data_IF_941793224313
#
_entry.id   IF_941793224313
#
_cell.length_a   1.000
_cell.length_b   1.000
_cell.length_c   1.000
_cell.angle_alpha   90.00
_cell.angle_beta   90.00
_cell.angle_gamma   90.00
#
_symmetry.space_group_name_H-M   'P 1'
#
loop_
_entity.id
_entity.type
_entity.pdbx_description
1 polymer ?
#
# COMPACT_ATOMS: atom_id res chain seq x y z
N UNK A 1 -21.61 -3.76 7.25
CA UNK A 1 -22.53 -4.37 8.06
C UNK A 1 -22.48 -5.98 7.93
N UNK A 2 -22.12 -6.44 8.67
CA UNK A 2 -22.22 -8.05 8.85
C UNK A 2 -23.15 -8.15 9.64
N UNK A 3 -24.58 -8.22 8.94
CA UNK A 3 -25.65 -9.01 10.01
C UNK A 3 -25.38 -10.50 10.13
N UNK A 4 -25.25 -10.94 11.23
CA UNK A 4 -25.13 -12.31 12.00
C UNK A 4 -26.76 -12.74 12.13
N UNK A 5 -26.87 -13.71 11.61
CA UNK A 5 -28.09 -14.70 12.17
C UNK A 5 -27.66 -15.61 13.39
N UNK A 6 -28.56 -15.30 14.01
CA UNK A 6 -28.08 -16.54 15.61
C UNK A 6 -28.37 -18.23 15.23
N UNK A 7 -28.95 -18.72 14.32
CA UNK A 7 -28.69 -19.93 13.97
C UNK A 7 -27.92 -20.50 12.99
N UNK A 8 -27.30 -19.79 12.10
CA UNK A 8 -25.68 -20.02 11.19
C UNK A 8 -24.54 -19.45 11.70
N UNK A 9 -24.35 -18.40 12.52
CA UNK A 9 -23.35 -17.52 12.46
C UNK A 9 -23.33 -17.65 14.47
N UNK A 10 -23.52 -18.36 14.89
CA UNK A 10 -23.49 -18.47 16.29
C UNK A 10 -22.05 -18.95 17.10
N UNK A 11 -21.30 -19.77 16.10
CA UNK A 11 -20.07 -19.80 16.81
C UNK A 11 -18.91 -18.69 16.29
N UNK A 12 -19.21 -18.08 15.08
CA UNK A 12 -18.28 -16.96 14.80
C UNK A 12 -18.51 -15.49 15.76
N UNK A 13 -20.03 -15.64 16.41
CA UNK A 13 -20.34 -15.01 17.64
C UNK A 13 -19.92 -15.06 18.83
N UNK A 14 -19.57 -16.36 19.20
CA UNK A 14 -19.08 -16.85 19.82
C UNK A 14 -17.87 -16.30 20.53
N UNK A 15 -16.99 -16.98 19.05
CA UNK A 15 -15.61 -16.68 18.75
C UNK A 15 -15.47 -15.08 19.27
N UNK A 16 -16.15 -14.51 18.98
CA UNK A 16 -15.87 -12.69 18.70
C UNK A 16 -15.87 -12.29 19.75
N UNK A 17 -17.00 -12.77 20.33
CA UNK A 17 -17.18 -12.46 22.03
C UNK A 17 -15.77 -13.20 22.85
N UNK A 18 -15.32 -13.91 22.69
CA UNK A 18 -14.12 -14.42 23.53
C UNK A 18 -13.11 -14.01 23.27
N UNK A 19 -12.78 -13.68 22.13
CA UNK A 19 -11.78 -12.22 21.98
C UNK A 19 -12.00 -11.14 21.92
N UNK A 20 -13.22 -10.81 22.10
CA UNK A 20 -13.51 -9.04 22.77
C UNK A 20 -12.87 -9.48 24.46
N UNK A 21 -13.81 -10.40 24.96
CA UNK A 21 -13.51 -10.67 26.40
C UNK A 21 -12.42 -10.64 27.01
N UNK A 22 -11.48 -11.37 25.68
CA UNK A 22 -10.05 -11.54 25.94
C UNK A 22 -9.08 -10.18 26.19
N UNK A 23 -9.20 -9.49 25.01
CA UNK A 23 -8.74 -8.25 24.78
C UNK A 23 -8.90 -7.51 25.84
N UNK A 24 -10.45 -7.40 25.97
CA UNK A 24 -10.92 -6.42 27.15
C UNK A 24 -10.39 -6.44 28.59
N UNK A 25 -10.85 -7.54 28.99
CA UNK A 25 -9.72 -8.12 30.72
C UNK A 25 -8.42 -7.69 29.98
N UNK A 26 -7.59 -8.24 29.59
CA UNK A 26 -5.76 -7.96 29.19
C UNK A 26 -5.65 -6.88 28.78
N UNK A 27 -6.77 -5.81 28.82
CA UNK A 27 -6.20 -3.88 28.49
C UNK A 27 -5.99 -3.59 29.73
N UNK A 28 -5.08 -2.74 29.19
CA UNK A 28 -4.86 -1.63 30.09
C UNK A 28 -5.59 -0.29 30.73
N UNK A 29 -6.33 -0.46 31.98
CA UNK A 29 -6.90 0.95 32.27
C UNK A 29 -5.78 2.11 31.85
N UNK A 30 -6.73 2.85 31.39
CA UNK A 30 -6.67 4.35 30.86
C UNK A 30 -6.47 5.21 31.88
N UNK A 31 -5.12 5.54 32.81
CA UNK A 31 -5.84 6.44 33.98
C UNK A 31 -4.94 7.82 33.46
N UNK A 32 -5.11 8.88 34.50
CA UNK A 32 -4.62 10.07 34.24
C UNK A 32 -2.70 9.97 34.11
N UNK A 33 -2.63 9.30 34.88
CA UNK A 33 -1.22 8.76 35.11
C UNK A 33 -0.74 8.28 33.94
N UNK A 34 -1.51 7.45 33.26
CA UNK A 34 -1.17 6.70 31.90
C UNK A 34 -1.02 7.80 30.69
N UNK A 35 -1.90 8.82 31.04
CA UNK A 35 -1.92 9.32 29.65
C UNK A 35 -0.99 10.38 29.95
N UNK A 36 -0.24 10.75 31.37
CA UNK A 36 0.56 11.96 31.47
C UNK A 36 2.47 10.94 30.87
N UNK A 37 2.20 9.45 31.43
CA UNK A 37 3.37 8.75 30.51
C UNK A 37 3.33 9.05 29.16
N UNK A 38 2.23 8.32 28.91
CA UNK A 38 2.34 8.21 27.15
C UNK A 38 1.92 9.73 26.55
N UNK A 39 2.29 10.87 26.58
CA UNK A 39 2.64 12.22 26.36
C UNK A 39 3.95 12.52 26.31
N UNK A 40 4.37 11.94 27.98
CA UNK A 40 6.18 12.11 27.25
C UNK A 40 6.68 11.22 26.77
N UNK A 41 6.27 10.26 26.51
CA UNK A 41 6.89 9.14 25.23
C UNK A 41 6.60 9.55 24.06
N UNK A 42 5.27 10.11 23.44
CA UNK A 42 5.21 10.62 22.46
C UNK A 42 6.23 12.10 22.36
N UNK A 43 5.81 13.03 23.11
CA UNK A 43 6.55 14.34 22.72
C UNK A 43 8.07 13.93 22.56
N UNK A 44 8.91 12.88 23.38
CA UNK A 44 10.09 12.68 23.20
C UNK A 44 10.27 11.67 21.68
N UNK A 45 9.03 10.66 20.98
CA UNK A 45 9.18 10.18 20.09
C UNK A 45 9.12 11.26 18.67
N UNK A 46 8.27 12.54 19.11
CA UNK A 46 8.05 13.52 18.17
C UNK A 46 9.55 14.41 17.74
N UNK A 47 10.30 14.46 18.86
CA UNK A 47 11.35 15.42 19.14
C UNK A 47 12.44 14.30 18.16
N UNK A 48 12.92 13.15 18.85
CA UNK A 48 13.69 12.04 18.00
C UNK A 48 12.98 12.24 16.47
N UNK A 49 12.11 12.43 16.23
CA UNK A 49 11.17 12.24 14.41
C UNK A 49 12.04 13.35 13.58
N UNK A 50 11.78 14.32 14.55
CA UNK A 50 11.69 15.36 13.71
C UNK A 50 13.33 16.04 14.00
N UNK A 51 14.36 15.43 14.91
CA UNK A 51 15.74 15.73 14.44
C UNK A 51 16.74 14.73 13.91
N UNK A 52 15.89 13.27 13.93
CA UNK A 52 16.32 12.57 13.10
C UNK A 52 16.11 12.81 11.56
N UNK A 53 14.87 13.40 10.86
CA UNK A 53 14.58 14.19 9.64
C UNK A 53 15.64 15.04 9.42
N UNK A 54 16.08 15.70 10.15
CA UNK A 54 17.58 17.15 9.72
C UNK A 54 18.35 16.26 9.43
N UNK A 55 18.62 15.37 10.42
CA UNK A 55 20.30 14.94 9.96
C UNK A 55 20.23 13.37 8.75
N UNK A 56 18.67 12.83 8.22
CA UNK A 56 18.40 12.17 7.07
C UNK A 56 18.43 12.65 5.77
N UNK A 57 18.52 14.31 6.19
CA UNK A 57 18.84 15.24 5.00
C UNK A 57 20.32 15.11 4.29
N UNK A 58 21.26 15.15 5.37
CA UNK A 58 22.49 14.94 5.13
C UNK A 58 22.99 13.53 4.53
N UNK A 59 23.32 13.05 3.51
CA UNK A 59 23.79 11.79 2.51
C UNK A 59 23.98 10.54 3.86
N UNK A 60 23.06 10.34 3.76
CA UNK A 60 23.47 8.28 4.37
C UNK A 60 22.73 7.29 3.56
N UNK A 61 23.67 6.75 2.82
CA UNK A 61 23.39 5.36 2.38
C UNK A 61 22.15 4.50 3.05
N UNK A 62 21.50 4.65 1.93
CA UNK A 62 20.03 4.03 2.48
C UNK A 62 20.45 2.67 2.63
N UNK A 63 20.24 1.75 3.95
CA UNK A 63 20.51 0.73 4.34
C UNK A 63 18.88 0.05 4.57
N UNK A 64 19.06 -1.26 4.45
CA UNK A 64 17.56 -2.09 3.99
C UNK A 64 17.47 -2.31 5.69
N UNK A 65 15.98 -2.01 6.13
CA UNK A 65 15.43 -1.95 7.88
C UNK A 65 15.20 -3.38 7.89
N UNK A 66 15.12 -4.41 9.25
CA UNK A 66 15.07 -5.31 9.47
C UNK A 66 14.30 -5.98 8.51
N UNK A 67 12.90 -5.80 8.45
CA UNK A 67 11.90 -6.70 7.69
C UNK A 67 12.59 -7.07 5.91
N UNK A 68 13.12 -5.76 5.58
CA UNK A 68 13.55 -5.79 4.18
C UNK A 68 14.89 -6.92 4.07
N UNK A 69 15.53 -6.71 4.89
CA UNK A 69 16.69 -7.79 5.28
C UNK A 69 16.06 -9.04 5.54
N UNK A 70 15.06 -9.37 5.92
CA UNK A 70 14.27 -10.98 6.55
C UNK A 70 13.72 -11.06 5.12
N UNK A 71 12.94 -10.54 4.25
CA UNK A 71 12.21 -10.47 3.08
C UNK A 71 13.86 -10.90 1.55
N UNK A 72 14.75 -10.00 2.05
CA UNK A 72 15.52 -10.28 0.45
C UNK A 72 15.97 -11.36 1.27
N UNK A 73 16.56 -12.35 1.91
CA UNK A 73 17.23 -13.64 2.65
C UNK A 73 15.71 -14.34 1.84
N UNK A 74 14.57 -13.72 2.38
CA UNK A 74 13.50 -15.12 1.79
C UNK A 74 13.86 -14.95 0.27
N UNK A 75 13.84 -13.75 -0.45
CA UNK A 75 13.65 -13.95 -2.14
C UNK A 75 15.18 -14.80 -2.39
N UNK A 76 16.17 -14.69 -2.07
CA UNK A 76 17.38 -15.26 -2.02
C UNK A 76 17.13 -17.05 -2.20
N UNK A 77 16.16 -17.41 -0.81
CA UNK A 77 15.97 -18.31 -0.54
C UNK A 77 15.76 -19.49 -1.40
N UNK A 78 14.86 -18.75 -2.34
CA UNK A 78 13.68 -19.28 -3.15
C UNK A 78 14.70 -19.44 -4.87
N UNK A 79 15.62 -18.12 -4.56
CA UNK A 79 16.67 -18.28 -6.05
C UNK A 79 17.65 -19.63 -5.73
N UNK A 80 17.64 -20.10 -4.77
CA UNK A 80 18.82 -20.92 -4.41
C UNK A 80 18.21 -22.25 -4.64
N UNK A 81 16.93 -22.38 -4.00
CA UNK A 81 16.08 -23.34 -4.41
C UNK A 81 15.70 -23.72 -6.05
N UNK A 82 16.10 -23.18 -6.75
CA UNK A 82 16.05 -22.89 -8.34
C UNK A 82 14.73 -22.68 -8.45
N UNK A 83 13.84 -22.00 -8.04
CA UNK A 83 12.42 -21.44 -7.59
C UNK A 83 13.23 -20.03 -8.97
N UNK A 84 12.41 -19.60 -9.65
CA UNK A 84 12.05 -18.35 -11.16
C UNK A 84 10.88 -17.52 -10.36
N UNK A 85 10.10 -17.87 -9.18
CA UNK A 85 9.25 -17.11 -9.04
C UNK A 85 9.00 -17.11 -7.75
N UNK A 86 8.55 -15.69 -7.06
CA UNK A 86 8.49 -15.26 -5.52
C UNK A 86 7.24 -14.21 -5.27
N UNK A 87 6.27 -14.43 -4.50
CA UNK A 87 5.67 -13.64 -3.91
C UNK A 87 5.89 -13.03 -2.58
N UNK A 88 5.89 -11.81 -2.81
CA UNK A 88 6.34 -10.77 -1.19
C UNK A 88 4.81 -10.37 -0.98
N UNK A 89 4.44 -10.82 0.01
CA UNK A 89 3.28 -9.94 0.81
C UNK A 89 3.71 -9.12 2.34
N UNK A 90 3.41 -7.75 1.39
CA UNK A 90 4.06 -6.92 2.48
C UNK A 90 3.00 -5.53 2.44
N UNK A 91 2.54 -4.99 3.79
CA UNK A 91 1.60 -4.00 3.74
C UNK A 91 2.11 -2.49 3.66
N UNK A 92 1.19 -1.98 3.02
CA UNK A 92 1.70 -0.34 2.49
C UNK A 92 2.50 0.32 3.38
N UNK A 93 3.40 0.98 3.02
CA UNK A 93 4.15 1.63 3.62
C UNK A 93 5.02 1.38 4.49
N UNK A 94 5.26 -0.14 4.02
CA UNK A 94 6.73 -1.20 4.81
C UNK A 94 7.89 -0.66 3.76
N UNK A 95 7.90 0.07 2.67
CA UNK A 95 8.84 -0.04 1.84
C UNK A 95 8.96 -1.02 0.75
N UNK A 96 8.28 -1.69 0.04
CA UNK A 96 8.21 -2.44 -0.58
C UNK A 96 8.98 -2.24 -1.88
N UNK A 97 8.96 -1.13 -2.68
CA UNK A 97 9.66 -0.46 -4.11
C UNK A 97 11.37 0.05 -3.16
N UNK A 98 11.30 0.08 -2.01
CA UNK A 98 13.41 0.00 -1.45
C UNK A 98 13.57 -1.41 -1.48
N UNK A 99 12.92 -2.09 -0.82
CA UNK A 99 13.31 -3.47 -1.28
C UNK A 99 13.50 -4.06 -2.37
N UNK A 100 12.74 -3.88 -3.29
CA UNK A 100 13.08 -4.31 -4.52
C UNK A 100 14.58 -3.91 -5.26
N UNK A 101 14.60 -2.57 -4.84
CA UNK A 101 15.50 -1.57 -5.23
C UNK A 101 16.82 -2.57 -4.89
N UNK A 102 16.75 -3.01 -3.32
CA UNK A 102 18.00 -3.39 -2.76
C UNK A 102 17.86 -4.88 -3.23
N UNK A 103 17.01 -5.75 -3.66
CA UNK A 103 17.47 -6.87 -4.77
C UNK A 103 18.10 -6.33 -5.90
N UNK A 104 17.76 -5.80 -6.70
CA UNK A 104 18.34 -5.16 -7.78
C UNK A 104 19.66 -5.20 -7.64
N UNK A 105 19.99 -4.29 -6.58
CA UNK A 105 21.35 -3.94 -6.03
C UNK A 105 22.08 -5.37 -5.96
N UNK A 106 21.97 -6.65 -4.86
CA UNK A 106 22.41 -7.60 -4.78
C UNK A 106 22.04 -8.39 -6.34
N UNK A 107 21.13 -8.81 -7.15
CA UNK A 107 21.06 -9.82 -8.31
C UNK A 107 21.98 -9.41 -9.29
N UNK A 108 21.90 -7.92 -9.27
CA UNK A 108 22.76 -6.97 -10.75
C UNK A 108 22.23 -7.69 -11.95
N UNK A 109 21.05 -7.33 -12.33
CA UNK A 109 20.32 -8.18 -13.78
C UNK A 109 21.11 -6.94 -14.62
N UNK A 110 21.08 -7.85 -15.82
CA UNK A 110 21.54 -7.10 -17.05
C UNK A 110 20.59 -6.39 -17.57
N UNK A 111 19.44 -6.98 -17.35
CA UNK A 111 17.85 -6.22 -17.94
C UNK A 111 16.89 -6.17 -16.77
N UNK A 112 16.08 -5.28 -16.34
CA UNK A 112 15.51 -5.33 -15.44
C UNK A 112 13.97 -4.68 -15.92
N UNK A 113 12.90 -5.23 -15.69
CA UNK A 113 11.16 -4.58 -15.87
C UNK A 113 11.12 -4.28 -14.34
N UNK A 114 10.62 -3.03 -14.19
CA UNK A 114 9.38 -2.76 -12.86
C UNK A 114 8.33 -2.62 -13.70
N UNK A 115 6.94 -2.63 -13.56
CA UNK A 115 5.73 -2.91 -13.72
C UNK A 115 4.87 -2.68 -12.75
N UNK A 116 3.94 -1.49 -12.82
CA UNK A 116 3.36 -0.79 -11.99
C UNK A 116 2.11 -0.22 -12.88
N UNK A 117 0.75 0.37 -12.23
CA UNK A 117 -0.49 0.44 -13.39
C UNK A 117 -0.57 1.91 -13.21
N UNK A 118 0.30 2.74 -12.98
CA UNK A 118 0.30 4.21 -12.97
C UNK A 118 1.68 5.13 -13.04
N UNK A 119 1.85 5.57 -14.25
CA UNK A 119 2.98 6.20 -14.19
C UNK A 119 3.66 7.11 -13.79
N UNK A 120 2.71 8.39 -12.69
CA UNK A 120 3.40 8.81 -11.50
C UNK A 120 3.58 7.73 -10.42
N UNK A 121 3.48 6.52 -10.10
CA UNK A 121 4.26 5.25 -9.38
C UNK A 121 5.51 4.90 -9.88
N UNK A 122 5.39 4.95 -11.16
CA UNK A 122 6.66 4.14 -12.04
C UNK A 122 7.87 5.42 -11.98
N UNK A 123 7.25 7.01 -11.99
CA UNK A 123 8.14 7.43 -11.62
C UNK A 123 8.90 7.76 -10.74
N UNK A 124 8.35 7.40 -9.23
CA UNK A 124 8.74 7.89 -8.06
C UNK A 124 9.53 5.72 -7.34
N UNK A 125 8.90 4.78 -8.09
CA UNK A 125 9.73 3.43 -8.03
C UNK A 125 11.06 3.96 -8.99
N UNK A 126 11.01 4.62 -9.68
CA UNK A 126 12.70 5.07 -10.94
C UNK A 126 13.05 6.05 -9.68
N UNK A 127 12.87 6.86 -8.99
CA UNK A 127 13.62 7.66 -8.01
C UNK A 127 13.79 6.86 -7.08
N UNK A 128 13.29 6.36 -6.29
CA UNK A 128 13.68 5.33 -5.10
C UNK A 128 14.78 4.56 -5.30
N UNK A 129 15.01 3.74 -6.97
CA UNK A 129 15.78 2.92 -7.44
C UNK A 129 17.10 3.69 -7.65
N UNK A 130 16.83 4.80 -8.06
CA UNK A 130 18.26 5.58 -7.86
C UNK A 130 19.05 6.22 -6.81
N UNK A 131 18.17 6.13 -5.69
CA UNK A 131 18.39 6.47 -4.47
C UNK A 131 19.51 5.61 -4.01
N UNK A 132 18.96 4.11 -4.18
CA UNK A 132 19.90 2.75 -3.57
C UNK A 132 20.82 2.62 -4.81
N UNK A 133 20.84 2.57 -5.94
CA UNK A 133 21.82 1.79 -7.49
C UNK A 133 22.49 3.00 -7.00
N UNK A 134 22.32 4.21 -6.86
CA UNK A 134 23.38 5.40 -7.68
C UNK A 134 22.99 5.73 -8.42
N UNK A 135 23.78 7.07 -9.41
CA UNK A 135 23.34 7.92 -10.43
C UNK A 135 24.42 6.98 -11.82
N UNK A 136 24.92 6.12 -11.51
CA UNK A 136 25.62 4.96 -12.49
C UNK A 136 24.66 4.39 -12.75
N UNK A 137 23.37 3.81 -12.32
CA UNK A 137 22.35 2.96 -12.69
C UNK A 137 21.52 3.81 -14.17
N UNK A 138 21.45 3.01 -15.18
CA UNK A 138 21.08 3.71 -16.15
C UNK A 138 19.47 3.26 -16.22
N UNK A 139 18.34 4.16 -16.22
CA UNK A 139 16.97 3.62 -16.02
C UNK A 139 15.80 4.69 -16.81
N UNK A 140 15.24 4.15 -17.26
CA UNK A 140 14.67 4.82 -17.97
C UNK A 140 12.81 4.43 -17.94
N UNK A 141 12.19 5.08 -18.31
CA UNK A 141 10.66 4.48 -18.61
C UNK A 141 9.75 4.54 -19.79
N UNK A 142 8.96 3.22 -19.26
CA UNK A 142 8.29 2.90 -20.46
C UNK A 142 6.19 2.82 -20.16
N UNK A 143 5.97 4.23 -21.01
CA UNK A 143 5.00 4.84 -20.54
C UNK A 143 4.36 5.33 -21.55
N UNK A 144 3.23 5.65 -21.59
CA UNK A 144 2.21 6.08 -23.13
C UNK A 144 3.33 7.39 -23.25
N UNK A 145 3.45 8.31 -22.35
CA UNK A 145 4.66 9.02 -22.59
C UNK A 145 5.68 9.21 -22.95
N UNK A 146 5.84 8.22 -22.80
CA UNK A 146 8.19 8.25 -22.80
C UNK A 146 8.18 6.62 -22.40
N UNK A 147 8.75 6.25 -23.85
CA UNK A 147 9.65 4.98 -24.43
C UNK A 147 10.72 5.38 -24.19
N UNK A 148 11.85 4.72 -23.61
CA UNK A 148 13.03 4.63 -23.74
C UNK A 148 13.68 2.98 -23.69
N UNK A 149 14.90 3.03 -23.79
CA UNK A 149 15.35 1.67 -23.88
C UNK A 149 16.95 2.05 -23.38
N UNK A 150 16.32 1.63 -21.84
CA UNK A 150 17.56 1.76 -20.71
C UNK A 150 17.23 0.29 -20.31
N UNK A 151 18.34 0.03 -19.64
CA UNK A 151 18.76 -1.36 -19.27
C UNK A 151 17.74 -1.53 -17.98
N UNK A 152 17.10 -0.29 -16.75
CA UNK A 152 16.30 -0.71 -15.76
C UNK A 152 14.80 -0.18 -16.30
N UNK A 153 14.28 -0.70 -16.67
CA UNK A 153 12.80 0.11 -17.36
C UNK A 153 11.80 -0.10 -15.83
N UNK A 154 11.27 1.71 -16.26
CA UNK A 154 10.07 1.67 -15.20
C UNK A 154 8.98 1.71 -16.17
N UNK A 155 8.17 0.93 -16.13
CA UNK A 155 6.70 0.39 -16.87
C UNK A 155 5.31 0.82 -16.05
N UNK A 156 4.39 1.16 -17.25
CA UNK A 156 3.00 1.36 -16.62
C UNK A 156 2.56 -0.36 -17.80
N UNK A 157 1.89 -1.13 -16.79
CA UNK A 157 1.01 -2.30 -17.44
C UNK A 157 0.44 -1.58 -18.42
N UNK A 158 -0.32 -1.08 -19.00
CA UNK A 158 -1.23 -0.68 -20.24
C UNK A 158 -0.06 -0.21 -20.93
N UNK A 159 0.91 -0.12 -20.96
CA UNK A 159 1.54 0.30 -22.10
C UNK A 159 2.20 -1.00 -22.28
N UNK A 160 3.03 -1.86 -21.30
CA UNK A 160 4.04 -2.59 -21.77
C UNK A 160 3.16 -3.89 -22.51
N UNK A 161 1.63 -4.07 -22.50
CA UNK A 161 1.23 -5.21 -22.29
C UNK A 161 0.12 -5.06 -23.78
N UNK A 162 0.66 -3.74 -24.40
CA UNK A 162 -0.03 -3.93 -26.06
C UNK A 162 0.95 -4.73 -26.61
N UNK A 163 0.04 -5.54 -27.39
CA UNK A 163 0.88 -6.56 -28.19
C UNK A 163 2.24 -5.75 -29.20
N UNK A 164 1.76 -4.29 -29.66
CA UNK A 164 2.81 -4.10 -30.41
C UNK A 164 4.27 -3.32 -29.43
N UNK A 165 3.84 -3.45 -28.18
CA UNK A 165 5.38 -3.30 -27.15
C UNK A 165 5.79 -4.11 -27.05
N UNK A 166 5.30 -5.46 -26.24
CA UNK A 166 5.59 -6.72 -26.25
C UNK A 166 6.68 -7.20 -27.15
N UNK A 167 5.91 -7.15 -29.01
CA UNK A 167 7.15 -7.39 -29.74
C UNK A 167 8.27 -6.36 -29.96
N UNK A 168 8.69 -5.75 -29.74
CA UNK A 168 9.41 -4.88 -29.12
C UNK A 168 10.93 -5.29 -28.57
N UNK A 169 10.56 -6.55 -27.44
CA UNK A 169 11.21 -7.43 -26.71
C UNK A 169 11.11 -8.95 -26.69
N UNK A 170 12.19 -9.65 -26.73
CA UNK A 170 12.18 -11.04 -26.61
C UNK A 170 12.00 -11.28 -25.46
N UNK A 171 11.78 -12.57 -25.46
CA UNK A 171 10.91 -13.36 -24.07
C UNK A 171 11.72 -13.52 -23.45
N UNK A 172 13.16 -13.53 -23.03
CA UNK A 172 14.09 -13.40 -22.31
C UNK A 172 15.14 -12.03 -22.18
N UNK A 173 14.48 -11.31 -22.79
CA UNK A 173 15.01 -9.98 -22.57
C UNK A 173 15.47 -9.67 -21.71
N UNK A 174 14.81 -9.52 -20.26
CA UNK A 174 14.55 -9.41 -18.73
C UNK A 174 14.92 -10.29 -17.30
N UNK A 175 16.04 -10.43 -17.49
CA UNK A 175 16.48 -10.86 -16.39
C UNK A 175 15.59 -11.54 -15.22
N UNK A 176 15.16 -10.02 -14.51
CA UNK A 176 14.23 -9.50 -13.46
C UNK A 176 13.03 -9.36 -13.91
N UNK A 177 12.40 -9.22 -13.31
CA UNK A 177 10.52 -8.45 -13.81
C UNK A 177 9.65 -8.58 -12.33
N UNK A 178 10.01 -7.21 -11.71
CA UNK A 178 8.72 -6.63 -10.59
C UNK A 178 7.71 -6.40 -11.15
N UNK A 179 6.34 -7.11 -10.53
CA UNK A 179 5.44 -6.60 -10.49
C UNK A 179 4.80 -6.02 -9.34
N UNK A 180 4.34 -4.70 -8.99
CA UNK A 180 3.89 -4.35 -7.96
C UNK A 180 2.50 -4.14 -7.97
N UNK A 181 1.56 -4.18 -6.80
CA UNK A 181 0.39 -4.41 -6.66
C UNK A 181 -0.08 -6.01 -7.58
N UNK A 182 0.30 -6.86 -7.19
CA UNK A 182 0.52 -8.15 -7.81
C UNK A 182 -1.23 -8.70 -7.82
N UNK A 183 -1.60 -8.20 -6.78
CA UNK A 183 -3.10 -8.64 -6.65
C UNK A 183 -4.16 -8.28 -7.74
N UNK A 184 -3.34 -7.69 -8.66
CA UNK A 184 -4.14 -7.47 -9.95
C UNK A 184 -3.69 -7.93 -11.43
N UNK A 185 -2.70 -8.83 -11.24
CA UNK A 185 -1.70 -9.90 -11.99
C UNK A 185 -2.99 -10.67 -12.96
N UNK A 186 -4.15 -10.57 -12.08
CA UNK A 186 -5.32 -11.85 -12.69
C UNK A 186 -6.14 -11.32 -13.99
N UNK A 187 -5.32 -9.85 -13.84
CA UNK A 187 -6.21 -8.96 -15.05
C UNK A 187 -5.82 -9.50 -16.89
N UNK A 188 -6.53 -9.32 -17.64
CA UNK A 188 -5.88 -9.94 -18.92
C UNK A 188 -4.58 -9.15 -19.63
N UNK A 189 -4.42 -7.94 -18.88
CA UNK A 189 -2.75 -7.02 -19.55
C UNK A 189 -2.04 -7.74 -18.76
N UNK A 190 -2.14 -8.26 -17.26
CA UNK A 190 -1.05 -8.55 -16.67
C UNK A 190 -0.58 -10.22 -17.05
N UNK A 191 -1.94 -11.19 -17.45
CA UNK A 191 -1.57 -12.48 -18.21
C UNK A 191 -0.56 -12.08 -19.50
N UNK A 192 -1.49 -11.21 -20.38
CA UNK A 192 -0.25 -11.40 -21.42
C UNK A 192 1.19 -10.36 -21.17
N UNK A 193 1.28 -10.19 -20.32
CA UNK A 193 2.93 -9.81 -19.50
C UNK A 193 3.74 -11.01 -19.46
N UNK A 194 2.77 -11.93 -18.22
CA UNK A 194 3.31 -12.89 -17.68
C UNK A 194 3.48 -14.23 -18.66
N UNK A 195 2.51 -14.25 -20.01
CA UNK A 195 2.57 -15.09 -20.89
C UNK A 195 3.68 -14.96 -22.05
N UNK A 196 4.38 -13.48 -21.92
CA UNK A 196 5.22 -13.00 -22.89
C UNK A 196 6.99 -13.43 -22.53
N UNK A 197 6.41 -12.99 -21.26
CA UNK A 197 8.42 -13.05 -20.93
C UNK A 197 9.07 -14.18 -19.78
N UNK A 198 10.06 -14.63 -20.41
CA UNK A 198 10.65 -15.60 -19.53
C UNK A 198 11.52 -15.14 -18.56
N UNK A 199 11.25 -14.36 -17.24
CA UNK A 199 12.58 -13.61 -16.70
C UNK A 199 13.29 -14.78 -15.95
N UNK A 200 14.38 -15.02 -15.73
CA UNK A 200 15.35 -15.07 -14.88
C UNK A 200 14.05 -15.71 -13.23
N UNK A 201 14.01 -14.59 -12.89
CA UNK A 201 13.28 -14.31 -11.69
C UNK A 201 12.09 -13.56 -11.84
N UNK A 202 10.86 -13.83 -11.61
CA UNK A 202 9.99 -12.75 -11.38
C UNK A 202 9.39 -12.53 -10.15
N UNK A 203 8.88 -11.18 -9.45
CA UNK A 203 8.93 -10.92 -8.26
C UNK A 203 7.38 -10.22 -8.10
N UNK A 204 6.34 -11.10 -8.03
CA UNK A 204 5.27 -10.22 -7.38
C UNK A 204 5.23 -9.36 -5.94
N UNK A 205 4.66 -8.46 -5.54
CA UNK A 205 4.86 -7.41 -4.54
C UNK A 205 3.23 -7.17 -4.32
N UNK A 206 2.60 -7.42 -3.14
CA UNK A 206 0.89 -6.71 -3.34
C UNK A 206 1.23 -6.37 -1.36
N UNK A 207 -0.32 -5.60 -0.89
CA UNK A 207 -0.14 -5.45 0.64
C UNK A 207 -1.60 -6.64 0.67
N UNK A 208 -2.08 -6.95 -0.75
CA UNK A 208 -3.67 -7.38 -0.33
C UNK A 208 -3.54 -8.73 -1.35
N UNK A 209 -3.64 -10.03 -0.72
CA UNK A 209 -3.24 -11.16 -1.61
C UNK A 209 -4.63 -11.65 -2.27
N UNK A 210 -5.35 -11.55 -0.76
CA UNK A 210 -6.82 -11.81 -1.38
C UNK A 210 -7.70 -11.19 -2.66
N UNK A 211 -8.04 -11.60 -2.87
CA UNK A 211 -8.73 -11.45 -4.09
C UNK A 211 -10.38 -11.65 -3.74
N UNK A 212 -11.62 -10.97 -4.25
CA UNK A 212 -12.63 -10.89 -4.65
C UNK A 212 -13.28 -11.15 -5.35
N UNK A 213 -12.31 -11.55 -6.60
CA UNK A 213 -12.86 -11.79 -7.41
C UNK A 213 -12.63 -13.63 -8.18
N UNK A 214 -11.98 -14.55 -6.99
CA UNK A 214 -11.74 -15.98 -7.27
C UNK A 214 -10.69 -16.00 -8.07
N UNK A 215 -10.26 -15.33 -8.66
CA UNK A 215 -8.89 -15.49 -9.11
C UNK A 215 -7.05 -15.67 -7.53
N UNK A 216 -6.95 -17.04 -8.09
CA UNK A 216 -5.47 -16.98 -6.98
C UNK A 216 -4.26 -16.51 -7.25
N UNK A 217 -4.21 -15.72 -6.93
CA UNK A 217 -2.51 -15.07 -7.15
C UNK A 217 -1.60 -15.71 -6.26
N UNK A 218 -2.04 -16.63 -5.88
CA UNK A 218 -0.57 -17.50 -5.15
C UNK A 218 -0.18 -18.45 -6.17
N UNK A 219 -1.19 -19.12 -7.09
CA UNK A 219 -1.39 -19.74 -8.14
C UNK A 219 0.19 -19.22 -9.14
N UNK A 220 -0.19 -17.93 -9.42
CA UNK A 220 0.40 -17.23 -10.26
C UNK A 220 2.03 -17.22 -10.15
N UNK A 221 2.80 -17.47 -8.78
CA UNK A 221 3.62 -17.48 -8.12
C UNK A 221 4.05 -18.59 -7.93
N UNK A 222 3.53 -19.85 -8.35
CA UNK A 222 3.27 -21.12 -7.90
C UNK A 222 3.68 -21.67 -6.39
N UNK A 223 3.14 -20.74 -5.38
CA UNK A 223 2.91 -20.46 -4.21
C UNK A 223 3.92 -20.45 -3.38
N UNK A 224 5.16 -20.02 -3.97
CA UNK A 224 6.20 -19.66 -3.52
C UNK A 224 6.50 -18.05 -2.67
N UNK A 225 5.77 -17.89 -1.81
CA UNK A 225 5.90 -17.27 -0.94
C UNK A 225 7.36 -16.70 -0.25
N UNK A 226 7.80 -15.50 -0.65
CA UNK A 226 9.07 -14.85 -0.41
C UNK A 226 9.39 -14.47 0.81
N UNK A 227 8.46 -13.88 1.68
CA UNK A 227 8.08 -13.47 2.27
C UNK A 227 6.87 -12.71 2.52
N UNK A 228 5.94 -12.43 4.46
CA UNK A 228 4.88 -11.64 4.35
C UNK A 228 4.80 -11.37 5.57
N UNK A 229 4.33 -10.16 5.65
CA UNK A 229 4.28 -9.40 6.83
C UNK A 229 2.82 -8.55 6.41
N UNK A 230 1.67 -8.90 7.76
CA UNK A 230 0.35 -8.09 7.13
C UNK A 230 0.65 -6.55 8.26
N UNK A 231 -0.93 -5.76 8.01
CA UNK A 231 -0.88 -4.83 8.58
C UNK A 231 -0.76 -5.15 10.02
N UNK A 232 -1.61 -5.40 10.63
CA UNK A 232 -1.75 -6.01 12.03
C UNK A 232 -0.25 -5.82 12.94
N UNK A 233 0.84 -7.36 12.00
CA UNK A 233 1.99 -7.33 12.32
C UNK A 233 2.81 -6.35 12.10
N UNK A 234 2.92 -5.42 10.97
CA UNK A 234 3.37 -4.54 10.99
C UNK A 234 3.55 -3.10 11.61
N UNK A 235 2.52 -3.20 12.25
CA UNK A 235 1.79 -2.31 13.89
C UNK A 235 1.78 -2.72 14.55
N UNK A 236 2.60 -4.23 14.93
CA UNK A 236 2.73 -4.97 16.27
C UNK A 236 5.02 -4.46 16.16
N UNK A 237 5.37 -4.75 15.23
CA UNK A 237 6.49 -4.41 14.91
C UNK A 237 7.25 -3.00 15.16
N UNK A 238 6.38 -1.85 14.73
CA UNK A 238 6.53 -0.68 15.18
C UNK A 238 7.19 -0.09 13.65
N UNK A 239 6.97 -0.72 12.50
CA UNK A 239 6.93 -0.36 10.97
C UNK A 239 6.32 0.58 10.91
N UNK A 240 5.26 0.76 11.43
CA UNK A 240 3.96 1.58 10.62
C UNK A 240 3.59 2.64 11.97
N UNK A 241 2.94 3.67 11.81
CA UNK A 241 2.27 4.41 12.88
C UNK A 241 1.11 3.90 13.07
N UNK A 242 0.70 3.81 14.37
CA UNK A 242 -0.36 2.70 14.89
C UNK A 242 -1.63 4.46 14.69
N UNK A 243 -3.20 3.89 14.24
CA UNK A 243 -3.81 5.24 14.03
C UNK A 243 -4.81 4.61 14.90
N UNK A 244 -5.96 5.70 14.86
CA UNK A 244 -7.57 5.39 15.44
C UNK A 244 -8.11 5.30 14.31
N UNK A 245 -9.53 4.09 14.50
CA UNK A 245 -10.24 4.05 13.57
C UNK A 245 -11.73 4.50 13.99
N UNK A 246 -12.00 5.19 13.46
CA UNK A 246 -13.44 5.89 13.84
C UNK A 246 -14.42 5.81 12.64
N UNK A 247 -15.41 4.69 13.43
CA UNK A 247 -16.42 4.13 12.56
C UNK A 247 -17.95 5.51 12.25
N UNK A 248 -18.03 6.24 11.65
CA UNK A 248 -18.76 7.22 11.80
C UNK A 248 -20.05 6.21 10.55
N UNK A 249 -21.58 6.85 11.34
CA UNK A 249 -22.36 6.63 10.56
C UNK A 249 -23.13 7.85 9.54
N UNK A 250 -23.65 7.79 8.14
CA UNK A 250 -23.61 8.96 7.50
C UNK A 250 -24.90 8.98 7.84
N UNK A 251 -25.37 10.20 7.42
CA UNK A 251 -26.92 10.74 7.73
C UNK A 251 -27.60 10.39 7.23
N UNK A 252 -28.83 9.49 8.07
CA UNK A 252 -29.85 8.64 7.43
C UNK A 252 -31.12 9.71 6.49
N UNK A 253 -30.97 10.49 5.48
CA UNK A 253 -32.24 10.72 4.89
C UNK A 253 -33.60 10.39 6.01
N UNK A 254 -34.42 11.18 5.78
CA UNK A 254 -35.76 11.19 6.93
C UNK A 254 -36.86 10.21 6.09
N UNK A 255 -36.73 9.52 4.84
CA UNK A 255 -37.33 8.34 4.52
C UNK A 255 -37.28 6.93 4.69
N UNK A 256 -36.09 6.94 5.78
CA UNK A 256 -35.71 5.35 5.94
C UNK A 256 -35.28 4.85 4.73
N UNK A 257 -35.05 5.09 3.67
CA UNK A 257 -34.05 4.22 2.70
C UNK A 257 -32.22 4.77 2.82
N UNK A 258 -32.09 3.41 2.46
CA UNK A 258 -30.11 3.51 2.27
C UNK A 258 -30.19 3.65 0.82
N UNK A 259 -30.26 5.30 0.53
CA UNK A 259 -30.04 5.46 -0.64
C UNK A 259 -27.94 4.85 -1.45
N UNK A 260 -28.30 3.89 -2.07
CA UNK A 260 -26.94 3.51 -2.77
C UNK A 260 -26.37 5.33 -3.03
N UNK A 261 -25.30 4.98 -2.56
CA UNK A 261 -23.92 6.12 -2.39
C UNK A 261 -23.72 6.69 -3.80
N UNK A 262 -24.13 6.68 -4.37
CA UNK A 262 -24.03 6.96 -5.88
C UNK A 262 -25.15 8.66 -6.00
N UNK A 263 -26.02 9.01 -5.33
CA UNK A 263 -26.67 10.21 -5.43
C UNK A 263 -26.18 11.22 -4.89
N UNK A 264 -25.90 11.95 -6.17
CA UNK A 264 -24.14 13.32 -5.90
C UNK A 264 -25.50 14.29 -5.62
N UNK A 265 -26.97 14.36 -5.05
CA UNK A 265 -27.17 15.57 -4.42
C UNK A 265 -27.23 15.13 -3.03
N UNK A 266 -27.42 14.06 -2.97
CA UNK A 266 -26.88 13.51 -1.08
C UNK A 266 -25.49 13.54 -1.00
N UNK A 267 -25.12 13.15 -1.45
CA UNK A 267 -23.06 13.21 -1.33
C UNK A 267 -22.89 14.63 -1.16
N UNK A 268 -23.51 15.71 -1.75
CA UNK A 268 -23.37 17.08 -1.59
C UNK A 268 -24.08 17.77 -0.93
N UNK A 269 -24.91 17.07 -0.02
CA UNK A 269 -26.28 18.06 1.06
C UNK A 269 -25.11 18.64 1.92
N UNK A 270 -25.70 20.18 2.39
CA UNK A 270 -25.36 20.53 3.35
C UNK A 270 -25.27 20.18 4.48
N UNK A 271 -26.12 19.26 4.62
CA UNK A 271 -26.01 18.78 6.04
C UNK A 271 -24.94 17.47 6.45
N UNK A 272 -24.54 17.22 5.21
CA UNK A 272 -23.29 15.92 5.30
C UNK A 272 -22.23 16.45 5.10
N UNK A 273 -22.21 17.36 4.36
CA UNK A 273 -21.17 18.26 4.63
C UNK A 273 -20.66 18.67 5.82
N UNK A 274 -21.95 19.69 6.82
CA UNK A 274 -21.65 20.18 8.03
C UNK A 274 -21.18 18.52 8.55
N UNK A 275 -22.18 17.50 8.87
CA UNK A 275 -21.77 16.48 9.55
C UNK A 275 -20.15 15.86 9.34
N UNK A 276 -19.46 15.71 8.16
CA UNK A 276 -17.97 15.32 7.74
C UNK A 276 -17.14 16.44 8.76
N UNK A 277 -17.37 17.86 8.65
CA UNK A 277 -16.78 18.64 9.35
C UNK A 277 -17.22 18.72 10.36
N UNK A 278 -18.14 18.46 11.21
CA UNK A 278 -18.04 18.78 12.43
C UNK A 278 -17.78 17.29 13.14
N UNK A 279 -17.40 16.09 12.72
CA UNK A 279 -16.79 15.09 12.83
C UNK A 279 -14.91 15.17 12.67
N UNK A 280 -14.95 15.66 11.99
CA UNK A 280 -13.39 16.07 11.42
C UNK A 280 -12.63 16.76 12.61
N UNK A 281 -13.45 18.02 13.05
CA UNK A 281 -13.23 19.30 14.67
C UNK A 281 -13.44 17.78 15.68
N UNK A 282 -14.60 17.28 16.10
CA UNK A 282 -14.48 16.16 17.25
C UNK A 282 -13.33 15.00 17.42
N UNK A 283 -13.02 14.28 16.45
CA UNK A 283 -11.72 13.36 16.61
C UNK A 283 -10.50 14.10 16.14
N UNK A 284 -10.32 15.72 15.60
CA UNK A 284 -9.69 15.79 16.03
C UNK A 284 -8.13 15.10 14.86
N UNK A 285 -7.07 16.58 15.62
CA UNK A 285 -5.64 15.43 15.39
C UNK A 285 -4.69 16.08 16.63
N UNK A 286 -3.28 15.46 17.06
CA UNK A 286 -2.70 15.57 18.37
C UNK A 286 -1.98 17.06 18.01
N UNK A 287 -1.85 17.35 16.62
CA UNK A 287 -0.59 18.08 16.41
C UNK A 287 -1.84 19.76 16.76
N UNK A 288 -3.05 19.28 16.62
CA UNK A 288 -4.04 20.70 16.82
C UNK A 288 -4.61 21.42 15.68
N UNK A 289 -3.50 21.12 14.18
CA UNK A 289 -3.86 21.07 13.01
C UNK A 289 -3.91 19.59 12.32
N UNK A 290 -5.74 19.82 12.03
CA UNK A 290 -6.24 18.90 11.17
C UNK A 290 -5.04 18.77 9.70
N UNK A 291 -4.78 17.70 9.82
CA UNK A 291 -4.09 17.07 7.64
C UNK A 291 -4.62 15.84 7.29
N UNK A 292 -5.58 15.87 6.22
CA UNK A 292 -6.12 14.57 5.71
C UNK A 292 -6.34 14.41 4.46
N UNK A 293 -6.63 13.28 4.08
CA UNK A 293 -7.20 13.29 2.69
C UNK A 293 -8.63 12.65 2.77
N UNK A 294 -9.86 12.92 1.94
CA UNK A 294 -10.48 12.32 1.61
C UNK A 294 -10.81 11.94 0.67
N UNK A 295 -11.36 10.33 0.67
CA UNK A 295 -11.60 9.97 -0.52
C UNK A 295 -13.51 9.82 -0.99
N UNK A 296 -13.53 10.20 -2.24
CA UNK A 296 -14.95 10.64 -2.70
C UNK A 296 -14.94 9.24 -3.50
N UNK A 297 -16.52 8.92 -3.99
CA UNK A 297 -17.29 8.15 -5.23
C UNK A 297 -16.80 8.81 -6.19
N UNK A 298 -17.02 9.95 -6.06
CA UNK A 298 -17.16 10.93 -7.59
C UNK A 298 -16.19 12.27 -7.49
N UNK A 299 -15.32 12.62 -8.76
CA UNK A 299 -14.36 13.47 -8.97
C UNK A 299 -15.33 15.12 -8.43
N UNK A 300 -16.52 15.03 -8.70
CA UNK A 300 -17.57 16.39 -8.37
C UNK A 300 -17.55 16.14 -7.11
N UNK A 301 -18.18 15.18 -6.45
CA UNK A 301 -18.10 15.25 -4.83
C UNK A 301 -16.92 15.76 -3.81
N UNK A 302 -15.76 15.21 -4.79
CA UNK A 302 -14.29 15.94 -4.05
C UNK A 302 -13.85 17.13 -4.60
N UNK A 303 -14.55 17.87 -5.27
CA UNK A 303 -14.68 19.14 -5.58
C UNK A 303 -14.85 19.85 -4.99
N UNK A 304 -16.44 19.89 -4.58
CA UNK A 304 -17.63 20.36 -4.12
C UNK A 304 -17.07 20.08 -2.31
N UNK A 305 -16.47 18.88 -1.80
CA UNK A 305 -16.28 18.72 -0.49
C UNK A 305 -14.93 19.65 -0.70
N UNK A 306 -14.04 19.72 -1.14
CA UNK A 306 -12.61 20.56 -1.40
C UNK A 306 -13.08 22.07 -1.25
N UNK A 307 -14.14 22.62 -1.58
CA UNK A 307 -14.50 23.90 -1.47
C UNK A 307 -15.18 24.21 -0.15
N UNK A 308 -16.38 23.16 0.27
CA UNK A 308 -16.90 23.39 1.52
C UNK A 308 -15.63 23.40 2.73
N UNK A 309 -14.78 22.03 2.81
CA UNK A 309 -13.77 22.44 3.86
C UNK A 309 -12.61 23.69 3.69
N UNK A 310 -12.72 24.08 2.59
CA UNK A 310 -11.60 25.68 2.15
C UNK A 310 -12.35 26.53 2.90
N UNK A 311 -13.84 26.62 2.69
CA UNK A 311 -14.99 27.79 3.67
C UNK A 311 -14.73 27.69 4.81
N UNK A 312 -14.59 26.62 5.42
CA UNK A 312 -14.33 25.99 6.82
C UNK A 312 -12.84 26.15 7.37
N UNK A 313 -12.13 26.95 6.31
CA UNK A 313 -10.49 27.49 6.79
C UNK A 313 -9.71 26.07 7.14
N UNK A 314 -9.90 25.26 6.61
CA UNK A 314 -9.22 23.82 5.74
C UNK A 314 -8.01 23.86 4.67
N UNK A 315 -7.27 24.79 4.90
CA UNK A 315 -6.21 25.05 3.30
C UNK A 315 -4.95 23.60 3.02
#
# INVERSE_FOLDING_TARGET
NVKLKSGKDGYLLLQMLSEFNETFFNATVVNKAWIETYEKIYRNYQFGWNKAKVEVEQFEKINPNKMQIEALAGIEALRLQGKNKGLLISATGTGKTYLSAFDVKRMQPKRFLFVVHREIIADEARKSFAKVLGPEAKMGMYTGGNKTDEPYLFATVQTISKEENLRCFEKNEFDYIVIDEAHRSGADTYKRILDHFEPKFLLGMTATPERTDGDDIFSLFDHNIAYEIRLHQALNEKMLVPFHYHGIRDIVTYDGKIHDGSDFNLLTSEARVMHIISKTKLYGCDSGRVKGLVFCSLNKEASFLSDAFNKAGYN
#
